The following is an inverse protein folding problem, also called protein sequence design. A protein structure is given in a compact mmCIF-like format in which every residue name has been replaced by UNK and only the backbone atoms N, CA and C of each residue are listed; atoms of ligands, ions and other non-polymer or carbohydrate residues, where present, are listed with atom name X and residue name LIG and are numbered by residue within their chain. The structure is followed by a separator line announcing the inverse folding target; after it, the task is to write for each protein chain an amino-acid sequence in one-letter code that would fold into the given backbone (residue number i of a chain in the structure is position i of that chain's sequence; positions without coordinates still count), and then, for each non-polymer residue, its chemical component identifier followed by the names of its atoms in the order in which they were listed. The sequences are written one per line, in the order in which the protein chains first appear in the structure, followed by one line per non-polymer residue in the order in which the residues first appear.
data_IF_248993109054
#
_entry.id   IF_248993109054
#
_cell.length_a   1.000
_cell.length_b   1.000
_cell.length_c   1.000
_cell.angle_alpha   90.00
_cell.angle_beta   90.00
_cell.angle_gamma   90.00
#
_symmetry.space_group_name_H-M   'P 1'
#
loop_
_entity.id
_entity.type
_entity.pdbx_description
1 polymer ?
#
# COMPACT_ATOMS: atom_id res chain seq x y z
N UNK A 1 6.54 7.48 6.28
CA UNK A 1 6.15 7.48 4.60
C UNK A 1 6.40 8.63 4.27
N UNK A 2 6.29 9.84 4.73
CA UNK A 2 6.11 11.33 4.19
C UNK A 2 7.92 10.99 3.09
N UNK A 3 8.96 10.71 3.94
CA UNK A 3 9.92 10.53 3.30
C UNK A 3 10.30 9.81 1.77
N UNK A 4 9.69 8.95 1.28
CA UNK A 4 9.20 8.28 0.54
C UNK A 4 7.78 8.78 -0.08
N UNK A 5 6.62 8.92 0.26
CA UNK A 5 5.60 9.58 -0.26
C UNK A 5 4.58 10.03 0.53
N UNK A 6 3.67 11.17 -0.27
CA UNK A 6 2.75 11.96 0.62
C UNK A 6 1.73 10.97 0.87
N UNK A 7 1.57 9.93 0.81
CA UNK A 7 0.14 8.94 0.46
C UNK A 7 0.73 7.70 1.29
N UNK A 8 -0.44 7.29 2.09
CA UNK A 8 0.24 5.93 3.11
C UNK A 8 -1.05 5.09 3.11
N UNK A 9 -1.20 3.77 2.37
CA UNK A 9 -1.83 2.96 2.31
C UNK A 9 -2.68 3.02 3.64
N UNK A 10 -4.13 2.31 3.88
CA UNK A 10 -4.52 1.43 5.36
C UNK A 10 -4.44 0.44 5.39
N UNK A 11 -3.61 0.18 6.34
CA UNK A 11 -3.40 -0.97 7.01
C UNK A 11 -3.92 -1.49 7.95
N UNK A 12 -4.72 -2.52 8.13
CA UNK A 12 -5.41 -3.13 9.27
C UNK A 12 -4.35 -3.75 10.28
N UNK A 13 -4.88 -3.31 11.54
CA UNK A 13 -4.77 -4.62 12.36
C UNK A 13 -5.16 -5.94 12.11
N UNK A 14 -4.34 -6.94 12.41
CA UNK A 14 -4.81 -8.59 12.61
C UNK A 14 -6.11 -8.79 12.97
N UNK A 15 -6.67 -8.16 14.15
CA UNK A 15 -7.94 -8.12 14.71
C UNK A 15 -9.44 -7.53 14.22
N UNK A 16 -8.81 -6.34 13.17
CA UNK A 16 -9.74 -5.72 12.47
C UNK A 16 -10.20 -5.83 11.30
N UNK A 17 -9.86 -7.55 10.82
CA UNK A 17 -9.67 -8.20 9.85
C UNK A 17 -11.25 -8.42 9.36
N UNK A 18 -11.85 -8.85 10.09
CA UNK A 18 -13.19 -9.51 10.20
C UNK A 18 -14.32 -8.10 10.22
N UNK A 19 -13.92 -7.22 10.87
CA UNK A 19 -14.60 -5.87 10.84
C UNK A 19 -14.57 -5.52 9.45
N UNK A 20 -13.35 -5.59 9.19
CA UNK A 20 -13.51 -4.73 7.10
C UNK A 20 -14.07 -5.57 6.61
N UNK A 21 -14.14 -6.64 6.74
CA UNK A 21 -15.20 -7.76 5.72
C UNK A 21 -16.15 -7.86 5.91
N UNK A 22 -16.54 -7.45 7.52
CA UNK A 22 -18.31 -8.27 7.66
C UNK A 22 -19.36 -6.69 8.33
N UNK A 23 -18.34 -5.86 9.19
CA UNK A 23 -19.42 -4.78 9.41
C UNK A 23 -19.79 -3.84 8.37
N UNK A 24 -20.46 -2.85 9.15
CA UNK A 24 -21.29 -1.75 8.31
C UNK A 24 -20.23 -0.99 7.49
N UNK A 25 -20.76 -0.13 6.54
CA UNK A 25 -19.60 0.77 5.62
C UNK A 25 -19.56 1.42 6.77
N UNK A 26 -19.68 2.03 7.77
CA UNK A 26 -19.12 3.42 8.31
C UNK A 26 -18.26 2.58 9.39
N UNK A 27 -18.77 1.46 9.90
CA UNK A 27 -17.37 1.09 10.76
C UNK A 27 -16.53 0.31 10.22
N UNK A 28 -16.63 -0.07 8.86
CA UNK A 28 -15.01 -0.22 7.75
C UNK A 28 -14.49 0.96 7.34
N UNK A 29 -15.35 1.91 7.22
CA UNK A 29 -14.55 3.62 6.90
C UNK A 29 -13.75 4.17 7.79
N UNK A 30 -14.52 3.77 9.15
CA UNK A 30 -13.75 4.19 10.30
C UNK A 30 -12.18 3.90 10.61
N UNK A 31 -11.77 2.36 10.07
CA UNK A 31 -10.44 2.38 9.97
C UNK A 31 -10.17 2.72 9.03
N UNK A 32 -10.27 3.40 7.75
CA UNK A 32 -9.16 3.57 6.99
C UNK A 32 -8.38 5.07 7.77
N UNK A 33 -7.94 4.84 8.49
CA UNK A 33 -6.61 5.56 9.31
C UNK A 33 -5.18 5.74 8.60
N UNK A 34 -4.28 6.53 9.32
CA UNK A 34 -3.00 6.50 9.27
C UNK A 34 -2.62 5.45 10.29
N UNK A 35 -1.48 4.01 9.91
CA UNK A 35 -1.14 3.73 10.56
C UNK A 35 -0.07 4.42 12.22
N UNK A 36 -0.49 3.90 13.18
CA UNK A 36 0.16 4.36 14.18
C UNK A 36 1.63 4.27 14.69
N UNK A 37 1.18 2.46 14.04
CA UNK A 37 2.72 1.43 14.89
C UNK A 37 3.71 2.19 13.78
N UNK A 38 4.84 1.63 14.30
CA UNK A 38 6.27 1.25 13.89
C UNK A 38 6.30 1.04 12.60
N UNK A 39 7.10 1.65 11.36
CA UNK A 39 7.08 1.03 9.84
C UNK A 39 8.97 1.07 9.84
N UNK A 40 9.42 -0.23 9.72
CA UNK A 40 10.73 -0.23 9.96
C UNK A 40 10.96 -0.16 8.00
N UNK A 41 11.96 0.81 7.65
CA UNK A 41 12.26 1.13 6.25
C UNK A 41 13.74 0.42 5.89
N UNK A 42 13.49 -0.60 5.31
CA UNK A 42 14.80 -1.50 4.27
C UNK A 42 15.03 -1.31 3.42
N UNK A 43 15.98 -0.66 2.96
CA UNK A 43 16.54 0.11 1.79
C UNK A 43 17.32 -0.62 0.78
N UNK A 44 16.68 -1.09 -0.61
CA UNK A 44 17.65 -1.56 -1.30
C UNK A 44 18.25 -0.79 -2.83
N UNK A 45 18.99 -1.30 -3.41
CA UNK A 45 19.54 -0.53 -4.56
C UNK A 45 18.72 -1.28 -5.74
N UNK A 46 18.14 -2.60 -5.78
CA UNK A 46 17.32 -3.45 -6.86
C UNK A 46 16.78 -2.46 -7.10
N UNK A 47 16.75 -2.68 -8.87
CA UNK A 47 15.47 -2.00 -9.38
C UNK A 47 14.67 -3.31 -9.34
N UNK A 48 13.51 -2.76 -9.09
CA UNK A 48 11.97 -3.23 -9.31
C UNK A 48 11.72 -4.44 -10.44
N UNK A 49 12.59 -4.13 -11.11
CA UNK A 49 12.03 -4.51 -12.75
C UNK A 49 14.03 -4.99 -13.02
N UNK A 50 14.64 -6.02 -13.18
CA UNK A 50 16.08 -6.23 -13.79
C UNK A 50 15.60 -7.79 -14.65
N UNK A 51 15.64 -7.46 -16.22
CA UNK A 51 16.13 -8.34 -17.02
C UNK A 51 15.16 -8.40 -17.90
N UNK A 52 15.47 -7.65 -18.85
CA UNK A 52 14.94 -8.07 -20.57
C UNK A 52 14.16 -6.78 -21.33
N UNK A 53 14.81 -6.48 -22.34
CA UNK A 53 14.31 -4.65 -23.19
C UNK A 53 12.82 -5.22 -22.95
N UNK A 54 11.80 -3.83 -22.03
CA UNK A 54 10.64 -4.16 -22.68
C UNK A 54 10.75 -3.17 -23.42
N UNK A 55 10.00 -3.64 -24.55
CA UNK A 55 9.28 -3.05 -25.71
C UNK A 55 8.58 -2.51 -25.16
N UNK A 56 8.31 -0.86 -25.01
CA UNK A 56 7.18 0.00 -24.20
C UNK A 56 6.33 -0.53 -25.54
N UNK A 57 5.39 -1.51 -25.66
CA UNK A 57 4.31 -1.43 -26.52
C UNK A 57 3.67 0.29 -27.17
N UNK A 58 3.88 0.61 -27.94
CA UNK A 58 3.27 2.18 -27.94
C UNK A 58 1.58 1.62 -27.59
N UNK A 59 0.98 2.05 -26.40
CA UNK A 59 -0.36 1.85 -26.11
C UNK A 59 -1.14 3.20 -27.21
N UNK A 60 -1.35 3.23 -28.18
CA UNK A 60 -2.06 4.29 -28.98
C UNK A 60 -1.42 4.36 -30.18
N UNK A 61 -2.13 3.99 -30.87
CA UNK A 61 -1.93 4.68 -32.66
C UNK A 61 -2.49 5.57 -32.33
#
# INVERSE_FOLDING_TARGET
MADVHDRMPVILRAADRAAWLHADRDTAFGLCRTWDGDLVIDRTRDRWASGGETAQARLFD
#
